data_IF_761429762784
#
_entry.id   IF_761429762784
#
_cell.length_a   1.000
_cell.length_b   1.000
_cell.length_c   1.000
_cell.angle_alpha   90.00
_cell.angle_beta   90.00
_cell.angle_gamma   90.00
#
_symmetry.space_group_name_H-M   'P 1'
#
loop_
_entity.id
_entity.type
_entity.pdbx_description
1 polymer ?
#
# COMPACT_ATOMS: atom_id res chain seq x y z
N UNK A 1 20.79 -15.36 14.63
CA UNK A 1 21.76 -14.62 14.60
C UNK A 1 22.00 -13.35 15.46
N UNK A 2 22.44 -12.69 16.14
CA UNK A 2 23.02 -11.98 16.75
C UNK A 2 22.85 -10.24 16.34
N UNK A 3 21.59 -9.75 16.43
CA UNK A 3 21.19 -8.89 15.49
C UNK A 3 21.61 -7.40 16.35
N UNK A 4 23.03 -6.54 16.05
CA UNK A 4 22.82 -5.42 16.59
C UNK A 4 21.46 -4.78 16.76
N UNK A 5 21.34 -4.38 17.62
CA UNK A 5 20.05 -3.03 17.66
C UNK A 5 20.66 -1.61 16.58
N UNK A 6 20.19 -1.01 15.81
CA UNK A 6 20.56 0.07 15.69
C UNK A 6 19.26 1.20 15.79
N UNK A 7 18.27 0.56 16.09
CA UNK A 7 17.33 1.84 16.95
C UNK A 7 16.89 0.67 18.39
N UNK A 8 17.11 1.72 19.12
CA UNK A 8 16.65 1.26 21.03
C UNK A 8 15.97 1.84 21.86
N UNK A 9 14.95 2.16 21.54
CA UNK A 9 14.00 2.40 23.04
C UNK A 9 13.45 2.01 23.99
N UNK A 10 13.30 2.42 25.31
CA UNK A 10 12.96 2.42 26.30
C UNK A 10 11.71 3.71 27.12
N UNK A 11 10.85 2.42 27.44
CA UNK A 11 9.64 3.45 28.44
C UNK A 11 9.63 5.06 26.95
N UNK A 12 9.67 5.29 25.91
CA UNK A 12 9.85 6.34 25.10
C UNK A 12 8.46 7.50 25.86
N UNK A 13 8.57 8.77 25.71
CA UNK A 13 7.38 9.04 25.76
C UNK A 13 7.49 10.93 25.40
N UNK A 14 6.24 11.07 24.92
CA UNK A 14 6.35 12.39 24.37
C UNK A 14 5.09 13.30 24.74
N UNK A 15 5.36 14.32 25.59
CA UNK A 15 4.03 14.90 25.90
C UNK A 15 3.86 16.32 25.39
N UNK A 16 3.04 16.85 24.78
CA UNK A 16 2.32 18.38 24.81
C UNK A 16 1.52 19.30 25.75
N UNK A 17 2.13 20.23 26.00
CA UNK A 17 1.32 20.99 26.98
C UNK A 17 0.41 21.67 25.97
N UNK A 18 -1.21 21.85 26.19
CA UNK A 18 -1.85 22.21 25.52
C UNK A 18 -2.79 23.39 26.75
N UNK A 19 -2.29 24.27 26.14
CA UNK A 19 -3.39 26.01 26.69
C UNK A 19 -4.27 26.19 26.11
N UNK A 20 -5.51 26.64 26.89
CA UNK A 20 -7.04 27.33 26.39
C UNK A 20 -6.50 28.47 25.66
N UNK A 21 -6.05 29.41 26.71
CA UNK A 21 -5.67 30.94 26.02
C UNK A 21 -3.95 30.94 26.02
N UNK A 22 -3.57 31.91 25.32
CA UNK A 22 -1.93 32.43 25.46
C UNK A 22 -1.72 33.26 27.08
N UNK A 23 -2.96 33.56 27.87
CA UNK A 23 -2.37 33.97 29.01
C UNK A 23 -2.21 33.06 30.28
N UNK A 24 -2.76 31.59 30.23
CA UNK A 24 -2.72 30.76 30.93
C UNK A 24 -1.22 29.74 30.41
N UNK A 25 -0.33 30.42 29.09
CA UNK A 25 0.81 30.13 29.50
C UNK A 25 1.39 31.04 29.91
N UNK A 26 1.26 32.11 30.48
CA UNK A 26 1.83 33.41 31.31
C UNK A 26 1.61 32.92 32.74
N UNK A 27 0.76 32.46 32.86
CA UNK A 27 0.25 31.91 34.21
C UNK A 27 1.08 31.23 34.55
N UNK A 28 1.39 30.32 33.87
CA UNK A 28 1.95 28.48 34.15
C UNK A 28 3.80 29.28 34.17
N UNK A 29 3.91 29.86 33.49
CA UNK A 29 5.65 30.34 34.06
C UNK A 29 5.45 31.11 35.36
N UNK A 30 4.39 32.18 35.44
CA UNK A 30 4.38 32.50 37.28
C UNK A 30 4.03 31.93 38.17
N UNK A 31 3.32 30.93 38.25
CA UNK A 31 2.57 30.03 39.47
C UNK A 31 3.13 28.84 38.36
N UNK A 32 4.24 28.00 39.48
CA UNK A 32 4.57 27.08 39.25
C UNK A 32 3.81 25.83 40.30
N UNK A 33 2.97 26.21 41.22
CA UNK A 33 1.97 25.00 42.20
C UNK A 33 0.84 25.27 41.87
N UNK A 34 0.68 25.74 40.32
CA UNK A 34 -0.86 24.96 39.56
C UNK A 34 -0.57 24.84 37.80
N UNK A 35 -1.35 24.22 37.93
CA UNK A 35 -1.34 23.61 36.27
C UNK A 35 -2.18 24.19 35.76
N UNK A 36 -2.10 24.97 34.30
CA UNK A 36 -2.90 25.70 33.51
C UNK A 36 -2.65 24.93 32.27
N UNK A 37 -1.86 24.21 32.07
CA UNK A 37 -2.01 23.29 30.59
C UNK A 37 -2.94 21.89 31.03
N UNK A 38 -3.08 21.35 29.73
CA UNK A 38 -3.78 19.84 30.26
C UNK A 38 -2.65 19.19 29.28
N UNK A 39 -2.22 18.12 29.87
CA UNK A 39 -1.07 17.03 28.84
C UNK A 39 -1.82 16.50 27.89
N UNK A 40 -0.98 16.30 26.75
CA UNK A 40 -1.71 15.40 26.03
C UNK A 40 -0.18 14.42 25.50
N UNK A 41 -0.48 13.11 25.39
CA UNK A 41 0.83 12.50 25.75
C UNK A 41 0.36 11.77 24.16
N UNK A 42 1.30 12.30 23.01
CA UNK A 42 1.57 12.03 21.61
C UNK A 42 2.15 10.53 21.14
N UNK A 43 3.26 10.20 22.43
CA UNK A 43 3.81 9.19 22.34
C UNK A 43 3.59 8.58 23.71
N UNK A 44 3.88 7.30 24.49
CA UNK A 44 3.81 6.64 25.73
C UNK A 44 4.53 5.57 26.10
N UNK A 45 4.99 5.22 27.08
CA UNK A 45 5.80 4.07 26.83
C UNK A 45 5.86 3.13 26.03
N UNK A 46 6.58 3.79 25.15
CA UNK A 46 7.11 2.94 23.54
C UNK A 46 8.26 2.17 23.60
N UNK A 47 7.95 0.93 24.00
CA UNK A 47 9.54 0.28 23.89
C UNK A 47 9.58 -0.27 22.32
N UNK A 48 10.50 -0.35 22.17
CA UNK A 48 11.37 -0.34 20.37
C UNK A 48 12.63 -1.22 20.55
N UNK A 49 12.62 -1.95 19.28
CA UNK A 49 14.02 -2.68 19.14
C UNK A 49 14.02 -3.05 17.33
N UNK A 50 15.12 -2.03 16.67
CA UNK A 50 14.96 -2.72 15.19
C UNK A 50 16.62 -2.90 15.05
N UNK A 51 16.44 -4.08 14.28
CA UNK A 51 17.84 -4.67 13.94
C UNK A 51 18.75 -4.13 12.85
N UNK A 52 20.20 -4.29 12.29
CA UNK A 52 20.55 -3.55 10.95
C UNK A 52 19.88 -4.47 9.86
N UNK A 53 19.48 -3.63 9.29
CA UNK A 53 19.24 -4.27 7.68
C UNK A 53 17.59 -4.90 7.99
N UNK A 54 16.97 -4.46 9.04
CA UNK A 54 15.54 -5.02 8.91
C UNK A 54 14.70 -3.64 8.44
N UNK A 55 13.48 -4.14 7.80
CA UNK A 55 12.51 -3.10 7.34
C UNK A 55 11.48 -3.24 7.78
N UNK A 56 11.13 -2.36 8.75
CA UNK A 56 10.03 -2.27 9.54
C UNK A 56 8.33 -1.66 9.19
N UNK A 57 7.34 -1.91 8.96
CA UNK A 57 6.57 -1.04 8.99
C UNK A 57 6.03 -0.48 9.97
N UNK A 58 5.55 0.88 10.31
CA UNK A 58 4.95 1.44 11.51
C UNK A 58 3.45 1.93 10.97
N UNK A 59 2.20 0.81 11.01
CA UNK A 59 0.70 1.00 11.24
C UNK A 59 0.05 1.86 12.17
N UNK A 60 -0.79 2.26 11.48
CA UNK A 60 -1.97 2.93 12.98
C UNK A 60 -2.91 4.00 12.42
N UNK A 61 -3.86 4.62 13.05
CA UNK A 61 -4.71 5.72 12.54
C UNK A 61 -4.07 7.18 12.81
N UNK A 62 -4.31 8.06 11.77
CA UNK A 62 -4.22 9.43 12.02
C UNK A 62 -3.85 9.79 13.46
N UNK A 63 -3.30 10.70 14.33
CA UNK A 63 -3.00 10.60 15.58
C UNK A 63 -2.65 9.30 16.32
N UNK A 64 -2.35 8.31 16.06
CA UNK A 64 -1.87 7.48 16.93
C UNK A 64 -0.19 7.54 16.92
N UNK A 65 0.54 8.72 17.14
CA UNK A 65 1.85 9.00 17.24
C UNK A 65 3.13 8.39 16.50
N UNK A 66 2.92 8.00 15.03
CA UNK A 66 3.81 7.91 14.38
C UNK A 66 5.17 8.60 14.25
N UNK A 67 4.39 10.22 13.32
CA UNK A 67 5.20 11.12 12.95
C UNK A 67 5.78 11.38 13.87
N UNK A 68 5.30 11.84 15.26
CA UNK A 68 6.19 11.82 16.61
C UNK A 68 7.06 10.87 17.09
N UNK A 69 6.88 9.60 16.90
CA UNK A 69 8.15 8.60 17.18
C UNK A 69 8.82 8.72 16.01
N UNK A 70 8.76 8.67 14.65
CA UNK A 70 9.47 8.91 14.22
C UNK A 70 10.56 10.37 13.77
N UNK A 71 10.02 11.33 14.09
CA UNK A 71 11.11 12.67 14.96
C UNK A 71 11.72 12.59 15.73
N UNK A 72 11.17 11.55 17.22
CA UNK A 72 12.22 11.55 17.58
C UNK A 72 13.35 10.39 17.60
N UNK A 73 13.04 9.45 16.74
CA UNK A 73 13.97 8.47 15.81
C UNK A 73 14.98 9.23 15.06
N UNK A 74 14.32 10.21 14.42
CA UNK A 74 15.26 11.19 13.39
C UNK A 74 15.89 12.44 13.95
N UNK A 75 15.76 12.63 15.14
CA UNK A 75 16.70 13.57 16.19
C UNK A 75 16.33 15.02 16.39
N UNK A 76 15.48 15.04 15.33
CA UNK A 76 13.89 16.48 15.35
C UNK A 76 13.43 17.01 16.21
N UNK A 77 13.19 15.71 17.30
CA UNK A 77 12.42 15.75 18.85
C UNK A 77 13.09 15.34 19.45
N UNK A 78 13.07 15.96 21.11
CA UNK A 78 13.58 14.88 21.95
C UNK A 78 12.46 14.58 23.09
N UNK A 79 12.32 13.46 23.55
CA UNK A 79 11.80 12.80 24.56
C UNK A 79 11.65 13.39 25.72
N UNK A 80 10.45 13.46 26.55
CA UNK A 80 10.09 13.89 27.91
C UNK A 80 10.53 13.01 28.81
N UNK A 81 10.54 11.83 28.36
CA UNK A 81 10.87 10.93 29.26
C UNK A 81 11.43 9.52 28.67
N UNK A 82 11.78 8.18 29.13
CA UNK A 82 12.42 7.14 28.50
C UNK A 82 13.55 7.31 27.90
N UNK A 83 14.52 6.27 27.23
CA UNK A 83 15.98 6.57 26.69
C UNK A 83 15.78 6.21 25.21
N UNK A 84 16.33 6.77 24.31
CA UNK A 84 16.21 6.50 22.68
C UNK A 84 18.05 6.37 22.16
N UNK A 85 17.94 5.45 21.93
CA UNK A 85 19.75 5.52 21.44
C UNK A 85 19.41 4.85 19.31
N UNK A 86 20.25 5.75 18.87
CA UNK A 86 19.67 5.40 17.08
C UNK A 86 20.83 5.35 16.91
N UNK A 87 21.64 4.24 15.84
CA UNK A 87 23.43 3.98 15.61
C UNK A 87 23.19 4.25 14.05
N UNK A 88 24.06 5.37 13.46
CA UNK A 88 24.27 5.35 12.20
C UNK A 88 23.59 6.49 11.73
N UNK A 89 23.47 6.96 10.08
CA UNK A 89 23.18 7.86 9.75
C UNK A 89 22.19 8.16 9.28
N UNK A 90 20.44 8.85 9.88
CA UNK A 90 19.12 8.77 9.81
C UNK A 90 18.75 9.48 8.20
N UNK A 91 18.29 9.14 7.04
CA UNK A 91 17.54 9.77 6.18
C UNK A 91 16.06 9.97 6.50
N UNK A 92 15.48 11.11 6.94
CA UNK A 92 14.02 11.21 6.91
C UNK A 92 13.70 12.02 6.05
N UNK A 93 12.50 11.04 5.35
CA UNK A 93 11.45 11.58 4.26
C UNK A 93 10.55 12.06 4.99
N UNK A 94 9.88 12.28 5.98
CA UNK A 94 8.77 12.77 6.46
C UNK A 94 8.44 14.48 6.63
N UNK A 95 9.40 14.96 6.67
CA UNK A 95 9.26 16.20 6.65
C UNK A 95 9.88 16.42 4.80
N UNK A 96 10.02 16.03 3.51
CA UNK A 96 10.75 15.89 2.87
C UNK A 96 10.55 17.58 2.11
N UNK A 97 11.99 18.29 1.96
CA UNK A 97 12.01 19.69 1.74
C UNK A 97 12.22 20.32 3.20
N UNK A 98 12.26 19.59 3.95
CA UNK A 98 12.65 20.34 5.61
C UNK A 98 14.12 20.80 5.49
N UNK A 99 13.85 21.99 5.15
CA UNK A 99 15.09 23.30 5.35
C UNK A 99 15.22 23.60 3.65
N UNK A 100 14.53 23.37 2.86
CA UNK A 100 14.87 24.19 1.51
C UNK A 100 14.00 25.65 1.95
N UNK A 101 14.67 26.58 1.69
CA UNK A 101 14.69 27.95 1.29
C UNK A 101 14.00 27.88 0.35
N UNK A 102 12.50 28.83 0.45
CA UNK A 102 11.72 28.99 -0.46
C UNK A 102 12.53 30.17 -1.47
N UNK A 103 13.61 30.78 -1.21
CA UNK A 103 14.35 32.43 -2.07
C UNK A 103 15.50 31.52 -2.82
N UNK A 104 15.92 30.07 -2.64
CA UNK A 104 16.78 30.08 -3.21
C UNK A 104 16.52 29.04 -4.46
N UNK A 105 17.24 28.68 -5.53
CA UNK A 105 17.01 27.84 -6.66
C UNK A 105 17.67 26.81 -5.94
N UNK A 106 16.50 25.64 -6.70
CA UNK A 106 16.36 24.13 -6.78
C UNK A 106 17.75 23.77 -6.69
N UNK A 107 19.19 23.95 -7.20
CA UNK A 107 20.86 23.91 -7.08
C UNK A 107 21.19 24.32 -5.49
N UNK A 108 20.38 25.44 -4.98
CA UNK A 108 21.08 26.29 -4.07
C UNK A 108 20.35 24.96 -3.14
N UNK A 109 19.02 25.04 -3.07
CA UNK A 109 18.85 24.29 -2.31
C UNK A 109 18.72 22.52 -1.96
N UNK A 110 19.63 22.01 -2.84
CA UNK A 110 20.13 20.63 -3.18
C UNK A 110 21.26 20.93 -2.35
N UNK A 111 22.65 21.48 -2.46
CA UNK A 111 23.66 21.91 -1.85
C UNK A 111 23.15 21.95 -0.67
N UNK A 112 22.16 22.55 0.24
CA UNK A 112 22.05 23.21 1.50
C UNK A 112 21.27 21.84 2.38
N UNK A 113 20.53 21.19 1.44
CA UNK A 113 20.11 20.08 2.14
C UNK A 113 20.83 18.75 2.25
N UNK A 114 21.47 18.60 1.29
CA UNK A 114 22.98 17.66 1.25
C UNK A 114 23.70 17.91 2.26
N UNK A 115 24.44 19.24 2.53
CA UNK A 115 24.69 19.73 3.23
C UNK A 115 24.62 19.44 5.35
N UNK A 116 22.98 19.73 5.08
CA UNK A 116 22.48 19.59 6.20
C UNK A 116 22.34 17.85 6.44
N UNK A 117 21.98 17.30 5.75
CA UNK A 117 22.08 15.35 5.62
C UNK A 117 23.83 15.11 5.54
N UNK A 118 24.70 15.73 5.99
CA UNK A 118 25.93 15.44 6.20
C UNK A 118 27.13 15.08 4.94
N UNK A 119 26.90 15.36 3.84
CA UNK A 119 27.82 15.26 2.93
C UNK A 119 28.61 16.73 2.90
N UNK A 120 29.50 16.11 2.57
CA UNK A 120 30.59 17.45 2.05
C UNK A 120 30.82 17.88 0.88
N UNK A 121 31.30 19.37 0.92
CA UNK A 121 31.61 19.98 -0.43
C UNK A 121 31.75 18.96 -1.54
N UNK A 122 33.03 18.35 -1.86
CA UNK A 122 33.40 17.49 -2.65
C UNK A 122 31.99 16.47 -2.83
N UNK A 123 31.55 15.87 -2.03
CA UNK A 123 30.42 15.22 -2.63
C UNK A 123 28.89 15.46 -2.92
N UNK A 124 29.22 16.75 -2.36
CA UNK A 124 27.81 17.81 -3.41
C UNK A 124 28.21 17.40 -4.73
N UNK A 125 29.38 18.17 -5.31
CA UNK A 125 29.86 18.55 -6.03
C UNK A 125 29.92 17.04 -6.88
N UNK A 126 30.11 16.31 -6.62
CA UNK A 126 30.09 14.91 -7.23
C UNK A 126 28.87 14.34 -7.54
N UNK A 127 27.98 14.27 -6.60
CA UNK A 127 26.48 14.07 -6.64
C UNK A 127 25.50 15.05 -7.21
N UNK A 128 25.56 16.26 -7.10
CA UNK A 128 24.36 17.27 -7.68
C UNK A 128 23.86 17.04 -8.84
N UNK A 129 25.25 16.11 -10.28
CA UNK A 129 24.52 16.14 -11.83
C UNK A 129 23.69 14.43 -11.32
N UNK A 130 23.72 13.51 -10.24
CA UNK A 130 22.90 12.23 -10.14
C UNK A 130 21.52 13.09 -9.68
N UNK A 131 21.44 13.99 -8.27
CA UNK A 131 20.46 14.13 -7.73
C UNK A 131 19.63 14.98 -8.78
N UNK A 132 20.18 16.25 -9.58
CA UNK A 132 19.04 16.98 -10.59
C UNK A 132 18.40 16.39 -11.56
N UNK A 133 19.29 15.03 -12.36
CA UNK A 133 18.62 13.79 -12.98
C UNK A 133 18.11 13.30 -12.40
N UNK A 134 17.91 12.92 -11.40
CA UNK A 134 16.89 11.78 -10.76
C UNK A 134 15.76 12.79 -10.11
N UNK A 135 15.79 13.91 -9.70
CA UNK A 135 14.95 14.72 -9.40
C UNK A 135 13.65 14.97 -10.67
N UNK A 136 14.57 15.46 -12.29
CA UNK A 136 13.85 15.23 -13.55
C UNK A 136 13.02 16.79 -13.36
N UNK A 137 13.23 17.78 -12.70
CA UNK A 137 12.68 18.91 -13.13
C UNK A 137 13.47 19.79 -14.12
N UNK A 138 14.31 19.42 -15.03
CA UNK A 138 14.72 20.15 -15.71
C UNK A 138 15.23 21.73 -15.61
N UNK A 139 14.66 22.41 -16.34
CA UNK A 139 15.46 24.26 -16.25
C UNK A 139 14.67 24.87 -14.91
N UNK A 140 13.59 24.34 -14.59
CA UNK A 140 13.72 24.70 -13.54
C UNK A 140 14.50 24.64 -11.60
N UNK A 141 15.61 24.15 -12.51
CA UNK A 141 16.55 23.80 -11.17
C UNK A 141 17.13 25.43 -11.10
N UNK A 142 17.23 26.55 -11.78
CA UNK A 142 18.04 27.33 -11.25
C UNK A 142 16.60 28.71 -11.33
N UNK A 143 15.58 27.68 -10.84
CA UNK A 143 14.47 28.93 -10.35
C UNK A 143 14.39 28.67 -8.68
N UNK A 144 13.79 30.04 -8.61
CA UNK A 144 13.66 29.66 -7.28
C UNK A 144 12.50 28.87 -6.18
N UNK A 145 12.61 28.13 -5.51
CA UNK A 145 11.79 27.14 -5.32
C UNK A 145 10.20 27.37 -4.45
N UNK A 146 10.17 28.34 -4.43
CA UNK A 146 8.71 28.88 -3.98
C UNK A 146 7.72 28.80 -5.13
N UNK A 147 8.62 29.18 -6.80
CA UNK A 147 7.92 28.89 -8.00
C UNK A 147 7.33 27.48 -8.03
N UNK A 148 7.94 26.39 -7.77
CA UNK A 148 7.56 25.35 -7.81
C UNK A 148 6.19 24.72 -7.31
N UNK A 149 5.51 23.59 -8.31
CA UNK A 149 4.93 23.05 -8.05
C UNK A 149 5.07 22.03 -6.67
N UNK A 150 4.03 21.33 -6.22
CA UNK A 150 4.63 20.53 -4.94
C UNK A 150 4.87 18.96 -5.21
N UNK A 151 4.58 18.80 -6.55
CA UNK A 151 5.30 17.82 -7.27
C UNK A 151 6.64 17.58 -7.39
N UNK A 152 7.11 18.98 -8.06
CA UNK A 152 8.62 19.33 -8.20
C UNK A 152 9.17 19.59 -6.93
N UNK A 153 8.48 20.02 -5.76
CA UNK A 153 9.20 20.28 -4.47
C UNK A 153 9.67 18.79 -4.13
N UNK A 154 8.72 18.12 -4.31
CA UNK A 154 8.67 16.85 -3.41
C UNK A 154 9.75 15.79 -4.12
N UNK A 155 10.05 15.64 -5.68
CA UNK A 155 10.62 15.24 -6.48
C UNK A 155 12.16 15.85 -6.10
N UNK A 156 12.56 16.90 -5.72
CA UNK A 156 13.66 17.60 -5.65
C UNK A 156 14.25 16.93 -4.35
N UNK A 157 13.36 17.16 -3.16
CA UNK A 157 13.62 16.67 -2.19
C UNK A 157 13.97 14.98 -1.57
N UNK A 158 13.05 14.60 -2.56
CA UNK A 158 13.28 12.86 -2.15
C UNK A 158 14.63 12.57 -3.34
N UNK A 159 14.85 13.13 -4.12
CA UNK A 159 16.41 13.15 -5.04
C UNK A 159 17.63 12.84 -4.16
N UNK A 160 17.62 14.70 -3.03
CA UNK A 160 18.46 14.95 -2.49
C UNK A 160 18.75 13.70 -1.82
N UNK A 161 17.76 13.22 -0.64
CA UNK A 161 18.20 12.11 0.35
C UNK A 161 18.00 10.77 -0.29
N UNK A 162 17.59 10.71 -1.25
CA UNK A 162 18.14 9.37 -2.45
C UNK A 162 19.75 9.29 -2.15
N UNK A 163 20.18 10.63 -2.53
CA UNK A 163 21.51 10.48 -3.09
C UNK A 163 22.68 10.64 -1.69
N UNK A 164 22.46 10.68 -0.44
CA UNK A 164 23.13 10.44 0.83
C UNK A 164 23.61 9.65 1.19
N UNK A 165 24.37 9.70 2.08
CA UNK A 165 24.85 8.01 2.86
C UNK A 165 24.21 8.21 4.03
N UNK A 166 23.06 7.05 3.71
CA UNK A 166 22.23 6.92 5.41
C UNK A 166 22.27 5.04 5.71
N UNK A 167 22.18 4.48 7.29
CA UNK A 167 21.95 3.45 7.49
C UNK A 167 20.82 3.65 7.42
N UNK A 168 19.85 4.02 8.14
CA UNK A 168 18.55 4.30 8.63
C UNK A 168 17.48 5.09 7.43
N UNK A 169 16.81 4.72 6.54
CA UNK A 169 15.87 5.29 6.09
C UNK A 169 14.60 5.37 6.56
N UNK A 170 13.86 6.62 6.86
CA UNK A 170 12.63 6.55 7.05
C UNK A 170 12.01 7.21 6.07
N UNK A 171 10.45 6.14 5.73
CA UNK A 171 9.56 6.58 4.54
C UNK A 171 8.47 7.04 5.27
N UNK A 172 7.95 8.01 4.78
CA UNK A 172 6.56 8.67 5.06
C UNK A 172 5.94 8.58 3.96
N UNK A 173 4.43 8.06 3.88
CA UNK A 173 3.65 8.44 3.24
C UNK A 173 3.26 9.43 1.89
N UNK A 174 3.87 10.38 2.22
CA UNK A 174 4.39 10.81 1.26
C UNK A 174 4.86 11.20 0.27
N UNK A 175 5.47 10.11 -0.41
CA UNK A 175 5.85 9.44 -1.56
C UNK A 175 4.88 9.31 -3.14
N UNK A 176 3.48 9.65 -2.70
CA UNK A 176 2.34 9.55 -3.50
C UNK A 176 2.03 11.29 -3.93
N UNK A 177 3.13 12.25 -3.84
CA UNK A 177 2.64 13.53 -4.06
C UNK A 177 3.59 13.90 -5.32
N UNK A 178 3.93 12.09 -6.51
CA UNK A 178 4.85 12.29 -7.47
C UNK A 178 3.84 11.71 -8.73
N UNK A 179 4.39 11.74 -9.81
CA UNK A 179 3.93 11.04 -11.07
C UNK A 179 3.97 9.55 -10.70
N UNK A 180 3.25 8.63 -11.84
CA UNK A 180 3.57 7.11 -11.37
C UNK A 180 4.65 6.91 -11.87
N UNK A 181 6.03 7.48 -12.87
CA UNK A 181 7.14 7.29 -13.42
C UNK A 181 8.21 7.65 -12.36
N UNK A 182 8.05 8.79 -11.52
CA UNK A 182 8.39 8.99 -10.67
C UNK A 182 8.46 8.37 -8.88
N UNK A 183 7.01 7.73 -8.79
CA UNK A 183 6.96 7.21 -7.91
C UNK A 183 7.58 5.44 -8.10
N UNK A 184 7.84 4.85 -9.22
CA UNK A 184 8.00 3.78 -9.74
C UNK A 184 9.62 3.81 -9.32
N UNK A 185 10.27 5.29 -9.68
CA UNK A 185 11.65 5.38 -9.18
C UNK A 185 11.71 5.48 -8.10
N UNK A 186 11.36 5.67 -7.19
CA UNK A 186 10.91 6.15 -5.41
C UNK A 186 11.47 4.71 -4.97
N UNK A 187 10.50 3.42 -5.22
CA UNK A 187 9.96 2.11 -5.43
C UNK A 187 11.39 1.39 -5.49
N UNK A 188 11.65 1.68 -6.70
CA UNK A 188 13.36 0.69 -6.85
C UNK A 188 14.15 1.50 -6.25
N UNK A 189 14.79 2.68 -5.45
CA UNK A 189 15.62 3.28 -4.84
C UNK A 189 15.43 2.82 -3.18
N UNK A 190 13.96 2.20 -3.20
CA UNK A 190 13.25 1.85 -1.24
C UNK A 190 14.22 0.60 -1.28
N UNK A 191 13.73 -0.16 -3.02
CA UNK A 191 13.99 -1.70 -2.64
C UNK A 191 15.50 -1.95 -2.84
N UNK A 192 16.23 -1.28 -3.37
CA UNK A 192 17.81 -1.32 -3.33
C UNK A 192 18.79 -0.72 -2.10
N UNK A 193 17.57 0.23 -1.49
CA UNK A 193 18.28 0.37 -0.11
C UNK A 193 18.10 -0.65 0.96
N UNK A 194 16.91 -1.33 0.69
CA UNK A 194 16.66 -2.86 1.28
C UNK A 194 17.69 -3.91 1.72
N UNK A 195 18.75 -4.14 0.53
CA UNK A 195 19.41 -5.10 0.30
C UNK A 195 20.77 -4.48 0.78
N UNK A 196 20.77 -3.39 1.74
CA UNK A 196 22.23 -2.78 2.63
C UNK A 196 21.73 -1.76 3.65
N UNK A 197 20.49 -1.20 4.12
CA UNK A 197 20.28 -0.37 4.57
C UNK A 197 18.90 -0.65 5.84
N UNK A 198 19.14 -0.06 6.71
CA UNK A 198 17.62 -0.39 7.47
C UNK A 198 16.35 0.44 7.31
N UNK A 199 15.08 0.45 6.93
CA UNK A 199 14.29 1.14 6.88
C UNK A 199 12.72 0.76 7.73
N UNK A 200 12.71 2.02 7.99
CA UNK A 200 11.16 2.45 8.63
C UNK A 200 10.26 2.89 7.61
N UNK A 201 9.28 1.95 7.75
CA UNK A 201 7.98 2.34 6.50
C UNK A 201 6.76 2.63 7.44
N UNK A 202 6.18 3.79 7.13
CA UNK A 202 4.76 4.13 7.55
C UNK A 202 3.91 4.61 6.60
N UNK A 203 3.17 3.35 6.38
CA UNK A 203 1.65 3.86 5.71
C UNK A 203 0.39 3.36 6.34
N UNK A 204 -0.68 3.82 5.98
CA UNK A 204 -2.02 3.79 6.28
C UNK A 204 -2.49 2.03 5.32
N UNK A 205 -1.64 1.81 4.40
CA UNK A 205 -1.89 0.76 3.22
C UNK A 205 -0.98 -0.29 3.88
N UNK A 206 -1.81 -1.52 4.24
CA UNK A 206 -1.04 -2.60 4.48
C UNK A 206 -0.72 -3.16 3.39
N UNK A 207 -1.06 -2.82 1.86
CA UNK A 207 -0.13 -3.35 0.54
C UNK A 207 0.77 -3.25 0.71
N UNK A 208 1.37 -2.04 0.74
CA UNK A 208 2.93 -1.98 0.71
C UNK A 208 3.68 -1.76 1.55
N UNK A 209 2.93 -1.85 2.72
CA UNK A 209 3.88 -2.92 4.05
C UNK A 209 4.39 -4.35 3.86
N UNK A 210 3.15 -4.75 3.66
CA UNK A 210 3.19 -6.43 3.71
C UNK A 210 4.20 -6.90 2.55
N UNK A 211 4.05 -5.70 1.21
CA UNK A 211 5.32 -5.72 0.28
C UNK A 211 6.38 -5.65 0.29
N UNK A 212 6.87 -4.60 1.58
CA UNK A 212 7.90 -3.88 1.80
C UNK A 212 8.41 -4.46 3.01
N UNK A 213 7.94 -4.60 4.21
CA UNK A 213 8.30 -5.11 5.86
C UNK A 213 8.06 -6.29 6.05
N UNK A 214 9.12 -6.87 6.65
CA UNK A 214 9.24 -7.90 6.94
C UNK A 214 8.55 -8.09 8.67
N UNK A 215 8.45 -7.09 9.35
CA UNK A 215 8.11 -6.83 10.15
C UNK A 215 7.16 -5.95 10.06
N UNK A 216 6.07 -5.29 11.40
CA UNK A 216 5.33 -4.12 11.71
C UNK A 216 5.00 -4.06 12.90
N UNK A 217 4.96 -2.91 13.20
CA UNK A 217 4.32 -2.45 14.64
C UNK A 217 3.28 -1.31 14.07
N UNK A 218 2.09 -1.79 15.35
CA UNK A 218 0.81 -1.17 14.87
C UNK A 218 1.11 0.11 16.30
N UNK A 219 0.51 1.27 16.00
CA UNK A 219 0.79 2.36 16.89
C UNK A 219 -0.91 2.93 17.08
N UNK A 220 -1.21 2.63 18.39
CA UNK A 220 -2.44 3.32 18.81
C UNK A 220 -2.54 4.33 20.09
N UNK A 221 -2.88 5.06 20.01
CA UNK A 221 -3.24 6.36 21.47
C UNK A 221 -2.11 6.67 21.90
N UNK A 222 -0.83 6.75 20.98
CA UNK A 222 0.34 6.64 21.31
C UNK A 222 1.40 5.41 21.49
N UNK A 223 0.93 4.38 21.58
CA UNK A 223 1.21 3.26 22.28
C UNK A 223 1.06 1.91 21.35
N UNK A 224 2.25 1.59 21.44
CA UNK A 224 2.65 0.28 20.82
C UNK A 224 1.76 -0.59 21.24
N UNK A 225 0.07 -1.28 20.32
CA UNK A 225 -0.52 -2.16 20.61
C UNK A 225 -0.27 -3.31 20.03
N UNK A 226 0.33 -3.55 19.13
CA UNK A 226 1.09 -5.09 18.54
C UNK A 226 2.29 -4.93 17.75
N UNK A 227 3.16 -5.72 17.91
CA UNK A 227 4.47 -6.20 16.68
C UNK A 227 4.56 -7.58 16.09
N UNK A 228 4.81 -7.58 15.21
CA UNK A 228 4.94 -8.99 14.63
C UNK A 228 5.12 -9.09 13.27
N UNK A 229 4.93 -10.01 12.33
CA UNK A 229 5.44 -10.33 11.07
C UNK A 229 4.21 -9.54 10.28
N UNK A 230 4.83 -8.54 9.22
CA UNK A 230 3.96 -7.62 8.45
C UNK A 230 2.70 -7.78 8.42
N UNK A 231 2.53 -9.14 7.55
CA UNK A 231 1.22 -9.55 7.67
C UNK A 231 0.55 -9.57 8.03
N UNK A 232 0.78 -10.36 9.61
CA UNK A 232 -0.20 -10.50 10.93
C UNK A 232 -0.73 -9.39 11.33
N UNK A 233 0.02 -8.53 11.87
CA UNK A 233 0.02 -6.80 11.95
C UNK A 233 -1.15 -5.99 11.25
N UNK A 234 -0.88 -6.35 10.21
CA UNK A 234 -1.78 -5.37 8.91
C UNK A 234 -3.05 -6.28 8.95
N UNK A 235 -3.40 -7.24 9.15
CA UNK A 235 -4.62 -8.38 8.61
C UNK A 235 -5.09 -7.54 10.55
N UNK A 236 -4.38 -7.70 11.68
CA UNK A 236 -4.76 -7.42 13.03
C UNK A 236 -5.36 -5.95 12.93
N UNK A 237 -4.56 -4.98 11.89
CA UNK A 237 -4.72 -3.73 12.08
C UNK A 237 -6.19 -3.12 11.19
N UNK A 238 -5.93 -3.97 10.21
CA UNK A 238 -7.38 -3.82 8.91
C UNK A 238 -8.76 -4.31 10.17
N UNK A 239 -9.24 -5.49 10.61
CA UNK A 239 -9.60 -6.23 11.21
C UNK A 239 -9.96 -4.95 12.67
N UNK A 240 -9.23 -4.09 13.31
CA UNK A 240 -9.36 -3.35 14.39
C UNK A 240 -10.22 -1.77 13.27
N UNK A 241 -10.11 -1.85 12.28
CA UNK A 241 -10.25 0.01 11.65
C UNK A 241 -11.99 -0.64 11.20
N UNK A 242 -12.28 -2.01 10.74
CA UNK A 242 -13.68 -2.10 10.58
C UNK A 242 -14.62 -2.36 11.68
N UNK A 243 -13.98 -2.74 12.67
CA UNK A 243 -14.83 -2.91 13.48
C UNK A 243 -15.60 -1.93 15.04
N UNK A 244 -14.97 0.07 14.15
CA UNK A 244 -15.45 0.92 15.17
C UNK A 244 -16.65 1.85 14.05
N UNK A 245 -16.69 1.55 12.70
CA UNK A 245 -17.09 2.71 11.83
C UNK A 245 -18.67 2.98 11.57
N UNK A 246 -19.44 2.04 12.75
CA UNK A 246 -20.43 1.78 12.66
C UNK A 246 -21.67 2.82 13.26
N UNK A 247 -21.82 3.62 12.17
CA UNK A 247 -23.19 4.96 12.15
C UNK A 247 -23.26 5.78 11.87
N UNK A 248 -23.92 4.91 10.01
CA UNK A 248 -25.16 5.96 9.71
C UNK A 248 -24.98 5.15 8.17
N UNK A 249 -26.27 4.45 7.98
CA UNK A 249 -26.69 3.97 6.41
C UNK A 249 -26.79 5.08 5.53
N UNK A 250 -26.57 5.60 4.25
CA UNK A 250 -26.65 5.60 2.97
C UNK A 250 -27.84 5.42 1.98
N UNK A 251 -28.26 5.76 1.60
CA UNK A 251 -29.22 5.12 0.81
C UNK A 251 -29.45 5.38 -0.67
N UNK A 252 -28.98 4.98 -1.73
CA UNK A 252 -29.36 5.01 -3.51
C UNK A 252 -30.53 4.38 -3.74
N UNK A 253 -30.75 5.32 -4.44
CA UNK A 253 -32.13 4.54 -5.62
C UNK A 253 -32.27 5.17 -6.57
N UNK A 254 -32.30 3.74 -7.73
CA UNK A 254 -32.16 3.96 -9.37
C UNK A 254 -32.39 2.44 -9.95
N UNK A 255 -33.39 1.90 -11.11
CA UNK A 255 -33.51 1.08 -11.39
C UNK A 255 -32.19 1.08 -12.68
N UNK A 256 -31.57 0.01 -12.81
CA UNK A 256 -30.56 0.00 -13.93
C UNK A 256 -31.45 -0.56 -15.06
N UNK A 257 -30.95 0.25 -16.17
CA UNK A 257 -31.16 0.15 -17.51
C UNK A 257 -30.65 -1.49 -18.25
N UNK A 258 -30.98 -2.11 -19.00
CA UNK A 258 -30.17 -3.55 -19.34
C UNK A 258 -29.28 -3.10 -20.30
N UNK A 259 -27.84 -3.00 -19.83
CA UNK A 259 -26.98 -2.54 -21.01
C UNK A 259 -26.37 -3.45 -21.98
N UNK A 260 -26.48 -2.81 -23.51
CA UNK A 260 -26.40 -3.37 -24.53
C UNK A 260 -25.32 -5.06 -24.94
N UNK A 261 -25.47 -5.57 -26.44
CA UNK A 261 -24.67 -6.96 -26.54
C UNK A 261 -23.28 -6.89 -26.37
N UNK A 262 -22.50 -7.53 -25.71
CA UNK A 262 -21.05 -7.45 -25.85
C UNK A 262 -20.49 -7.39 -26.86
N UNK A 263 -19.05 -6.62 -26.68
CA UNK A 263 -18.61 -6.08 -28.11
C UNK A 263 -16.59 -6.63 -27.77
N UNK A 264 -16.37 -7.71 -28.53
CA UNK A 264 -15.50 -8.26 -28.48
C UNK A 264 -13.41 -7.73 -28.90
N UNK A 265 -13.16 -8.10 -28.71
CA UNK A 265 -11.74 -7.29 -29.72
C UNK A 265 -12.11 -7.81 -30.92
N UNK A 266 -11.66 -6.04 -32.00
CA UNK A 266 -12.00 -6.34 -32.97
C UNK A 266 -10.69 -6.95 -33.90
N UNK A 267 -9.54 -7.26 -32.91
CA UNK A 267 -8.27 -8.15 -33.60
C UNK A 267 -8.32 -9.14 -33.12
N UNK A 268 -9.20 -10.09 -32.59
CA UNK A 268 -9.51 -10.97 -32.05
C UNK A 268 -8.67 -12.32 -32.67
N UNK A 269 -9.64 -12.44 -33.96
CA UNK A 269 -8.96 -13.71 -35.02
C UNK A 269 -7.56 -13.52 -35.34
N UNK A 270 -7.53 -12.26 -35.67
CA UNK A 270 -5.61 -12.08 -36.33
C UNK A 270 -4.65 -12.50 -35.10
N UNK A 271 -5.27 -12.26 -33.68
CA UNK A 271 -4.18 -12.61 -32.47
C UNK A 271 -3.91 -13.86 -32.39
N UNK A 272 -5.17 -14.71 -32.07
CA UNK A 272 -5.51 -16.19 -31.97
C UNK A 272 -4.89 -17.03 -33.06
N UNK A 273 -5.11 -16.41 -34.24
CA UNK A 273 -4.50 -16.93 -35.35
C UNK A 273 -2.99 -17.23 -35.83
N UNK A 274 -2.12 -16.41 -34.89
CA UNK A 274 -0.93 -15.89 -34.79
C UNK A 274 -0.25 -16.78 -33.68
N UNK A 275 1.32 -16.41 -34.18
CA UNK A 275 2.08 -16.78 -32.82
C UNK A 275 1.98 -15.75 -31.92
N UNK A 276 1.21 -14.95 -31.64
CA UNK A 276 0.94 -13.96 -30.48
C UNK A 276 -0.19 -14.62 -30.17
N UNK A 277 -0.56 -15.21 -29.96
CA UNK A 277 -2.06 -16.34 -28.75
C UNK A 277 -1.24 -15.53 -27.67
N UNK A 278 -1.96 -15.32 -26.72
CA UNK A 278 -2.22 -15.45 -25.25
C UNK A 278 -2.39 -16.59 -24.17
N UNK A 279 -1.52 -17.50 -24.48
CA UNK A 279 -2.38 -18.81 -24.06
C UNK A 279 -2.16 -18.95 -22.28
N UNK A 280 -3.27 -19.35 -21.75
CA UNK A 280 -3.03 -19.30 -20.38
C UNK A 280 -3.67 -20.76 -19.61
N UNK A 281 -2.22 -21.27 -19.54
CA UNK A 281 -1.99 -22.78 -18.71
C UNK A 281 -3.04 -22.58 -17.38
N UNK A 282 -3.84 -23.08 -16.98
CA UNK A 282 -4.76 -22.93 -15.81
C UNK A 282 -4.69 -24.12 -14.85
N UNK A 283 -4.06 -23.68 -13.18
CA UNK A 283 -3.76 -25.30 -12.47
C UNK A 283 -5.30 -25.65 -11.88
N UNK A 284 -5.28 -26.58 -10.88
CA UNK A 284 -5.91 -26.98 -10.26
C UNK A 284 -5.84 -26.12 -8.82
N UNK A 285 -7.64 -26.04 -8.49
CA UNK A 285 -8.20 -25.69 -7.67
C UNK A 285 -6.97 -26.05 -6.05
N UNK A 286 -6.12 -25.38 -5.28
CA UNK A 286 -5.85 -26.15 -4.03
C UNK A 286 -6.79 -25.58 -2.92
N UNK A 287 -7.29 -26.33 -2.28
CA UNK A 287 -8.09 -26.28 -0.92
C UNK A 287 -7.22 -26.26 0.32
N UNK A 288 -6.01 -26.85 0.53
CA UNK A 288 -5.39 -26.45 1.34
C UNK A 288 -4.19 -25.19 1.06
N UNK A 289 -4.00 -24.40 0.06
CA UNK A 289 -3.37 -22.77 0.10
C UNK A 289 -3.45 -22.32 1.39
N UNK A 290 -2.99 -21.29 1.51
CA UNK A 290 -2.87 -20.54 2.77
C UNK A 290 -3.97 -19.58 2.68
N UNK A 291 -4.64 -20.07 3.94
CA UNK A 291 -5.89 -19.07 4.06
C UNK A 291 -6.13 -18.47 5.30
N UNK A 292 -6.95 -17.68 5.67
CA UNK A 292 -7.55 -16.79 7.14
C UNK A 292 -9.06 -16.62 7.08
N UNK A 293 -9.53 -16.67 8.02
CA UNK A 293 -10.98 -15.91 8.11
C UNK A 293 -11.89 -16.24 9.53
N UNK A 294 -12.53 -15.23 9.68
CA UNK A 294 -13.51 -15.73 10.91
C UNK A 294 -14.34 -17.01 10.66
N UNK A 295 -14.15 -18.23 9.71
CA UNK A 295 -14.66 -19.54 10.08
C UNK A 295 -16.40 -19.43 9.46
N UNK A 296 -16.80 -18.34 9.38
CA UNK A 296 -18.45 -18.58 9.33
C UNK A 296 -18.91 -18.97 7.87
N UNK A 297 -18.10 -18.77 7.52
CA UNK A 297 -18.22 -20.47 6.08
C UNK A 297 -17.23 -20.39 5.30
N UNK A 298 -17.03 -21.24 4.22
CA UNK A 298 -15.73 -22.11 3.62
C UNK A 298 -15.74 -21.98 2.14
N UNK A 299 -14.70 -21.55 0.85
CA UNK A 299 -14.45 -22.04 0.19
C UNK A 299 -14.32 -23.10 -0.11
N UNK A 300 -15.22 -24.09 -0.87
CA UNK A 300 -15.15 -25.34 -1.07
C UNK A 300 -14.47 -25.78 -2.50
N UNK A 301 -14.65 -24.72 -3.63
CA UNK A 301 -14.19 -25.34 -4.91
C UNK A 301 -13.97 -23.70 -5.49
N UNK A 302 -13.02 -24.08 -6.45
CA UNK A 302 -13.00 -22.28 -7.64
C UNK A 302 -12.35 -23.01 -8.76
N UNK A 303 -13.18 -22.91 -9.84
CA UNK A 303 -13.07 -23.18 -11.33
C UNK A 303 -13.00 -22.00 -12.39
N UNK A 304 -12.21 -22.35 -13.31
CA UNK A 304 -12.01 -21.27 -14.50
C UNK A 304 -12.50 -22.08 -15.63
N UNK A 305 -13.81 -21.58 -16.41
CA UNK A 305 -14.22 -22.39 -17.60
C UNK A 305 -14.52 -21.13 -18.59
N UNK A 306 -13.67 -22.19 -20.22
CA UNK A 306 -14.36 -21.37 -20.74
C UNK A 306 -15.91 -21.14 -21.53
N UNK A 307 -16.74 -20.66 -22.41
CA UNK A 307 -17.83 -21.08 -22.94
C UNK A 307 -18.17 -22.51 -23.55
N UNK A 308 -17.25 -22.96 -24.01
CA UNK A 308 -17.02 -24.38 -24.32
C UNK A 308 -17.04 -25.31 -23.44
N UNK A 309 -16.58 -25.16 -21.97
CA UNK A 309 -16.44 -25.87 -20.76
C UNK A 309 -15.52 -26.07 -20.05
N UNK A 310 -14.95 -26.77 -19.17
CA UNK A 310 -14.04 -26.85 -18.59
C UNK A 310 -12.79 -27.31 -19.56
N UNK A 311 -11.98 -26.40 -19.16
CA UNK A 311 -10.01 -26.64 -20.07
C UNK A 311 -9.24 -26.07 -19.27
N UNK A 312 -8.13 -27.09 -19.41
CA UNK A 312 -6.69 -26.49 -18.64
C UNK A 312 -6.20 -25.47 -19.31
N UNK A 313 -6.61 -24.91 -20.33
CA UNK A 313 -6.13 -23.85 -21.16
C UNK A 313 -6.97 -23.03 -21.50
N UNK A 314 -6.90 -21.55 -21.33
CA UNK A 314 -7.36 -20.46 -21.66
C UNK A 314 -6.81 -19.50 -22.65
N UNK A 315 -7.51 -18.21 -23.12
CA UNK A 315 -7.29 -17.43 -24.20
C UNK A 315 -7.43 -16.30 -23.98
N UNK A 316 -6.48 -15.69 -23.80
CA UNK A 316 -6.19 -13.81 -23.39
C UNK A 316 -7.25 -13.44 -24.94
N UNK A 317 -8.49 -12.63 -24.03
CA UNK A 317 -9.36 -11.82 -25.05
C UNK A 317 -10.45 -12.58 -25.19
N UNK A 318 -10.38 -14.11 -24.71
CA UNK A 318 -11.93 -14.66 -24.55
C UNK A 318 -12.76 -14.60 -23.58
N UNK A 319 -13.56 -14.71 -23.81
CA UNK A 319 -14.68 -14.72 -22.52
C UNK A 319 -14.38 -15.62 -21.87
N UNK A 320 -14.24 -15.45 -20.29
CA UNK A 320 -14.32 -16.83 -18.84
C UNK A 320 -15.13 -16.67 -17.99
N UNK A 321 -15.34 -17.26 -17.54
CA UNK A 321 -16.76 -17.91 -15.94
C UNK A 321 -15.67 -18.02 -15.01
N UNK A 322 -15.61 -17.70 -14.26
CA UNK A 322 -14.49 -18.13 -12.71
C UNK A 322 -15.98 -18.05 -12.17
N UNK A 323 -16.12 -19.36 -11.34
CA UNK A 323 -17.01 -20.10 -10.27
C UNK A 323 -16.19 -20.15 -9.15
N UNK A 324 -17.14 -19.39 -7.79
CA UNK A 324 -16.42 -19.77 -6.66
C UNK A 324 -17.99 -20.09 -5.77
N UNK A 325 -17.47 -21.16 -5.66
CA UNK A 325 -18.70 -22.45 -4.53
C UNK A 325 -17.78 -22.12 -3.16
N UNK A 326 -18.93 -21.68 -2.39
CA UNK A 326 -18.69 -21.55 -0.66
C UNK A 326 -19.73 -22.36 0.22
N UNK A 327 -19.53 -22.87 0.79
CA UNK A 327 -20.33 -23.42 1.93
C UNK A 327 -20.29 -22.59 3.31
N UNK A 328 -21.48 -22.13 3.49
CA UNK A 328 -21.76 -21.87 5.16
C UNK A 328 -21.40 -22.71 6.48
N UNK A 329 -21.03 -22.76 7.58
CA UNK A 329 -20.90 -22.78 9.07
C UNK A 329 -21.37 -22.16 9.92
N UNK A 330 -21.73 -20.70 9.60
CA UNK A 330 -22.77 -20.14 10.81
C UNK A 330 -23.25 -19.14 9.67
N UNK A 331 -24.75 -18.91 10.14
CA UNK A 331 -26.13 -18.00 9.31
C UNK A 331 -24.58 -16.86 9.27
N UNK A 332 -24.58 -16.79 7.39
CA UNK A 332 -24.76 -15.42 6.82
C UNK A 332 -25.77 -14.82 6.20
N UNK A 333 -25.60 -13.55 6.74
CA UNK A 333 -26.45 -12.28 5.84
C UNK A 333 -25.84 -12.10 4.87
N UNK A 334 -26.06 -11.53 3.38
CA UNK A 334 -25.49 -10.83 2.67
C UNK A 334 -23.98 -11.48 2.17
N UNK A 335 -23.72 -12.46 2.04
CA UNK A 335 -22.41 -12.85 2.17
C UNK A 335 -22.05 -12.39 0.72
N UNK A 336 -20.81 -11.66 0.74
CA UNK A 336 -20.21 -11.37 -0.12
C UNK A 336 -18.68 -12.42 -1.01
N UNK A 337 -19.12 -12.75 -1.90
CA UNK A 337 -17.84 -13.71 -2.61
C UNK A 337 -16.99 -12.38 -3.01
N UNK A 338 -15.65 -12.52 -3.80
CA UNK A 338 -14.52 -11.83 -4.36
C UNK A 338 -13.59 -12.34 -4.69
N UNK A 339 -13.07 -11.92 -5.70
CA UNK A 339 -11.47 -12.47 -6.30
C UNK A 339 -10.61 -11.26 -6.58
N UNK A 340 -9.39 -11.64 -6.72
CA UNK A 340 -8.23 -10.89 -7.61
C UNK A 340 -7.64 -11.68 -8.28
N UNK A 341 -7.18 -11.04 -8.82
CA UNK A 341 -5.99 -11.94 -10.00
C UNK A 341 -4.55 -10.82 -9.49
N UNK A 342 -3.34 -11.46 -9.40
CA UNK A 342 -2.19 -11.19 -8.93
C UNK A 342 -1.38 -11.93 -10.10
N UNK A 343 0.18 -10.73 -9.86
CA UNK A 343 0.55 -11.34 -10.26
C UNK A 343 1.93 -11.99 -9.58
N UNK A 344 2.99 -12.70 -9.72
CA UNK A 344 3.99 -13.14 -9.35
C UNK A 344 4.64 -12.33 -8.24
N UNK A 345 4.48 -10.97 -7.87
CA UNK A 345 5.09 -10.43 -7.04
C UNK A 345 4.09 -10.03 -6.12
N UNK A 346 3.08 -10.73 -6.20
CA UNK A 346 1.63 -10.59 -5.60
C UNK A 346 0.80 -9.17 -5.88
N UNK A 347 1.08 -8.51 -6.87
CA UNK A 347 0.72 -7.19 -6.70
C UNK A 347 -0.85 -7.37 -7.70
N UNK A 348 -1.88 -6.70 -6.87
CA UNK A 348 -3.27 -6.81 -7.37
C UNK A 348 -3.71 -6.70 -8.70
N UNK A 349 -3.83 -6.98 -10.36
CA UNK A 349 -4.25 -6.87 -11.58
C UNK A 349 -5.52 -6.32 -11.51
N UNK A 350 -6.38 -7.07 -11.10
CA UNK A 350 -8.06 -6.71 -10.95
C UNK A 350 -8.41 -7.28 -9.98
N UNK A 351 -9.66 -7.29 -9.96
CA UNK A 351 -10.39 -7.96 -9.10
C UNK A 351 -11.96 -7.49 -8.99
N UNK A 352 -12.89 -8.08 -9.04
CA UNK A 352 -14.43 -7.86 -8.45
C UNK A 352 -15.07 -8.51 -7.37
N UNK A 353 -16.33 -8.52 -6.68
CA UNK A 353 -17.00 -9.02 -5.88
C UNK A 353 -18.17 -8.62 -6.31
N UNK A 354 -19.48 -10.10 -5.57
CA UNK A 354 -20.46 -9.98 -5.80
C UNK A 354 -21.82 -8.93 -5.43
N UNK A 355 -20.65 -7.86 -4.14
CA UNK A 355 -21.73 -7.13 -3.30
C UNK A 355 -22.25 -5.74 -3.99
N UNK A 356 -21.87 -5.17 -4.80
CA UNK A 356 -22.49 -4.77 -6.16
C UNK A 356 -23.87 -4.76 -6.80
N UNK A 357 -23.52 -5.83 -7.19
CA UNK A 357 -24.26 -6.76 -7.79
C UNK A 357 -25.92 -7.32 -6.98
N UNK A 358 -25.06 -7.64 -5.70
CA UNK A 358 -26.21 -7.92 -4.83
C UNK A 358 -26.91 -7.11 -3.32
N UNK A 359 -26.39 -6.04 -3.65
CA UNK A 359 -26.67 -5.02 -2.60
C UNK A 359 -28.46 -4.35 -2.30
N UNK A 360 -28.97 -5.01 -2.73
CA UNK A 360 -30.60 -4.62 -3.05
C UNK A 360 -31.18 -5.92 -3.00
N UNK A 361 -30.76 -7.08 -3.02
CA UNK A 361 -30.94 -8.67 -2.77
C UNK A 361 -30.45 -9.67 -2.74
N UNK A 362 -29.71 -9.15 -1.64
CA UNK A 362 -28.70 -9.82 -0.74
C UNK A 362 -29.31 -11.12 -0.35
N UNK A 363 -28.53 -12.55 -0.54
CA UNK A 363 -28.96 -13.86 -0.34
C UNK A 363 -28.47 -13.66 0.82
N UNK A 364 -29.48 -14.69 1.78
CA UNK A 364 -29.11 -15.22 2.74
C UNK A 364 -28.84 -16.35 3.16
N UNK A 365 -27.57 -17.00 3.91
CA UNK A 365 -27.43 -18.54 3.70
C UNK A 365 -27.73 -19.03 5.56
N UNK A 366 -28.10 -20.35 5.35
CA UNK A 366 -28.35 -21.15 6.50
C UNK A 366 -27.00 -22.30 6.85
N UNK A 367 -26.54 -22.37 8.25
CA UNK A 367 -25.44 -23.02 8.15
C UNK A 367 -25.25 -24.68 7.50
N UNK A 368 -24.59 -24.73 6.68
CA UNK A 368 -24.71 -26.22 5.63
C UNK A 368 -25.11 -26.05 4.33
N UNK A 369 -25.74 -24.73 3.92
CA UNK A 369 -25.84 -24.26 2.43
C UNK A 369 -24.78 -23.70 1.84
N UNK A 370 -25.02 -24.32 0.52
CA UNK A 370 -23.80 -24.13 -0.50
C UNK A 370 -24.72 -22.85 -1.64
N UNK A 371 -23.81 -21.84 -1.95
CA UNK A 371 -24.06 -21.00 -2.83
C UNK A 371 -22.65 -20.96 -3.66
N UNK A 372 -23.13 -20.47 -4.83
CA UNK A 372 -22.01 -19.93 -6.12
C UNK A 372 -22.13 -18.29 -6.88
N UNK A 373 -20.97 -18.17 -6.84
CA UNK A 373 -20.84 -17.08 -7.68
C UNK A 373 -20.00 -17.16 -8.90
N UNK A 374 -20.70 -16.74 -9.44
CA UNK A 374 -20.14 -17.28 -11.43
C UNK A 374 -19.65 -15.54 -11.80
N UNK A 375 -18.43 -15.26 -12.00
CA UNK A 375 -17.71 -14.11 -12.63
C UNK A 375 -17.36 -14.06 -14.38
N UNK A 376 -18.88 -13.54 -15.26
CA UNK A 376 -18.04 -13.94 -16.26
C UNK A 376 -17.70 -12.25 -17.37
N UNK A 377 -16.22 -12.55 -17.25
CA UNK A 377 -15.41 -11.35 -17.71
C UNK A 377 -15.06 -11.92 -18.80
N UNK A 378 -14.32 -10.99 -20.00
CA UNK A 378 -13.42 -11.22 -21.52
C UNK A 378 -11.84 -11.30 -20.04
N UNK A 379 -11.26 -11.89 -20.57
CA UNK A 379 -9.79 -12.37 -20.01
C UNK A 379 -9.01 -11.13 -20.48
N UNK A 380 -8.13 -10.48 -19.81
CA UNK A 380 -7.70 -9.75 -20.25
C UNK A 380 -6.03 -10.72 -20.72
N UNK A 381 -5.40 -10.02 -21.87
CA UNK A 381 -4.20 -10.14 -22.53
C UNK A 381 -3.31 -10.02 -21.15
N UNK A 382 -2.30 -11.02 -20.90
CA UNK A 382 -1.61 -10.68 -19.91
C UNK A 382 0.18 -11.32 -20.58
N UNK A 383 0.76 -10.43 -19.68
CA UNK A 383 2.46 -10.94 -20.16
C UNK A 383 2.69 -12.30 -19.46
N UNK A 384 3.47 -12.41 -20.58
CA UNK A 384 4.38 -13.78 -20.06
C UNK A 384 4.78 -14.03 -18.90
N UNK A 385 4.39 -15.11 -17.60
CA UNK A 385 4.68 -14.94 -16.34
C UNK A 385 3.35 -16.01 -15.21
N UNK A 386 4.32 -16.02 -14.38
CA UNK A 386 2.85 -16.87 -13.04
C UNK A 386 2.36 -15.70 -12.38
N UNK A 387 0.85 -16.36 -12.29
CA UNK A 387 -0.37 -15.36 -11.77
C UNK A 387 -0.83 -16.82 -10.71
N UNK A 388 -1.64 -15.51 -9.83
CA UNK A 388 -2.45 -16.36 -9.35
C UNK A 388 -4.04 -15.75 -8.90
N UNK A 389 -5.00 -16.12 -8.24
CA UNK A 389 -6.24 -15.92 -8.10
C UNK A 389 -6.72 -15.97 -6.62
N UNK A 390 -6.24 -15.03 -6.03
CA UNK A 390 -7.17 -14.85 -4.47
C UNK A 390 -8.57 -14.86 -4.24
N UNK A 391 -9.21 -15.62 -3.47
CA UNK A 391 -10.99 -15.32 -3.14
C UNK A 391 -11.12 -15.30 -2.15
N UNK A 392 -12.36 -15.12 -1.90
CA UNK A 392 -12.87 -14.07 -0.43
C UNK A 392 -14.33 -14.87 -0.21
N UNK A 393 -14.31 -15.06 0.60
CA UNK A 393 -15.71 -15.18 1.18
C UNK A 393 -15.76 -14.16 2.50
N UNK A 394 -16.79 -13.33 2.26
CA UNK A 394 -16.99 -12.55 3.76
C UNK A 394 -18.57 -12.13 3.99
N UNK A 395 -18.97 -11.17 4.70
CA UNK A 395 -20.43 -10.89 4.70
C UNK A 395 -20.45 -9.58 5.87
N UNK A 396 -21.18 -8.52 4.95
CA UNK A 396 -21.76 -7.42 5.39
C UNK A 396 -21.28 -6.48 4.14
N UNK A 397 -20.54 -5.22 4.34
CA UNK A 397 -20.61 -4.12 3.31
C UNK A 397 -19.62 -4.04 2.33
N UNK A 398 -19.24 -3.35 1.24
CA UNK A 398 -17.82 -3.33 0.58
C UNK A 398 -17.13 -2.62 1.52
N UNK A 399 -17.61 -2.07 2.11
CA UNK A 399 -16.53 -1.00 3.43
C UNK A 399 -16.44 -1.72 4.80
N UNK A 400 -17.26 -2.29 5.44
CA UNK A 400 -17.62 -2.97 6.73
C UNK A 400 -17.48 -4.51 6.41
N UNK A 401 -16.91 -5.42 6.24
CA UNK A 401 -17.33 -7.33 6.35
C UNK A 401 -16.17 -7.65 7.37
N UNK A 402 -17.18 -8.95 7.88
CA UNK A 402 -16.41 -9.60 8.38
C UNK A 402 -15.84 -11.01 6.85
N UNK A 403 -14.50 -10.93 6.89
CA UNK A 403 -13.86 -11.76 6.38
C UNK A 403 -13.86 -13.42 6.91
N UNK A 404 -15.07 -13.81 5.98
CA UNK A 404 -15.20 -15.14 6.58
C UNK A 404 -14.18 -16.75 6.21
N UNK A 405 -13.61 -16.05 4.93
CA UNK A 405 -12.75 -17.24 4.45
C UNK A 405 -11.75 -16.54 2.91
N UNK A 406 -10.97 -16.31 3.22
CA UNK A 406 -9.85 -15.73 2.51
C UNK A 406 -8.66 -17.04 2.09
N UNK A 407 -8.72 -17.28 0.33
CA UNK A 407 -7.61 -18.25 0.38
C UNK A 407 -6.43 -17.08 -0.60
N UNK A 408 -5.00 -17.09 -0.28
CA UNK A 408 -4.47 -16.31 -1.32
C UNK A 408 -4.27 -16.80 -2.73
N UNK A 409 -3.96 -18.17 -2.68
CA UNK A 409 -3.39 -18.55 -4.09
C UNK A 409 -4.75 -19.60 -4.70
N UNK A 410 -5.62 -19.35 -4.29
CA UNK A 410 -6.91 -20.62 -4.81
C UNK A 410 -6.72 -21.38 -6.02
N UNK A 411 -6.11 -20.31 -6.71
CA UNK A 411 -5.65 -21.01 -8.58
C UNK A 411 -4.55 -20.27 -8.95
N UNK A 412 -3.65 -20.89 -9.38
CA UNK A 412 -2.22 -20.27 -10.20
C UNK A 412 -2.36 -20.76 -11.38
N UNK A 413 -1.95 -19.85 -12.10
CA UNK A 413 -2.04 -20.12 -13.61
C UNK A 413 -0.74 -19.44 -14.44
N UNK A 414 -0.08 -19.87 -15.61
CA UNK A 414 0.69 -19.17 -16.28
C UNK A 414 0.47 -18.81 -17.82
N UNK A 415 0.97 -17.71 -18.15
CA UNK A 415 0.60 -17.15 -19.19
C UNK A 415 2.01 -17.68 -20.03
N UNK A 416 1.75 -18.10 -20.93
CA UNK A 416 2.63 -18.57 -22.04
C UNK A 416 2.16 -18.02 -23.77
N UNK A 417 2.84 -17.06 -24.04
CA UNK A 417 3.19 -16.32 -24.95
C UNK A 417 2.22 -14.81 -25.06
N UNK A 418 2.70 -13.21 -25.57
CA UNK A 418 2.22 -12.54 -25.09
C UNK A 418 2.93 -11.13 -25.13
N UNK A 419 3.50 -11.18 -26.48
CA UNK A 419 5.15 -10.65 -26.94
C UNK A 419 4.12 -8.96 -26.97
N UNK A 420 3.28 -8.70 -27.14
CA UNK A 420 2.69 -7.38 -27.68
C UNK A 420 2.10 -6.10 -26.75
N UNK A 421 2.16 -6.80 -25.77
CA UNK A 421 1.23 -5.95 -24.49
C UNK A 421 2.42 -4.89 -23.88
N UNK A 422 2.34 -3.70 -23.62
CA UNK A 422 2.71 -3.02 -22.97
C UNK A 422 2.09 -2.19 -22.09
N UNK A 423 2.51 -3.05 -20.55
CA UNK A 423 1.85 -2.71 -19.52
C UNK A 423 1.72 -3.86 -18.54
N UNK A 424 1.25 -3.89 -17.48
CA UNK A 424 0.81 -4.63 -16.49
C UNK A 424 -0.75 -5.77 -16.77
N UNK A 425 -1.40 -5.46 -17.65
CA UNK A 425 -2.20 -5.82 -18.30
C UNK A 425 -2.55 -4.99 -19.85
N UNK A 426 -3.13 -6.26 -20.72
CA UNK A 426 -4.01 -5.11 -22.48
C UNK A 426 -5.36 -5.56 -21.98
N UNK A 427 -5.92 -4.42 -22.83
CA UNK A 427 -7.77 -4.48 -22.60
C UNK A 427 -8.13 -4.98 -23.95
N UNK A 428 -9.13 -5.67 -23.91
CA UNK A 428 -9.72 -6.28 -25.52
C UNK A 428 -10.13 -4.26 -25.68
N UNK A 429 -9.64 -4.65 -27.51
CA UNK A 429 -10.05 -3.12 -28.19
C UNK A 429 -11.02 -3.05 -28.91
N UNK A 430 -12.12 -2.59 -28.75
CA UNK A 430 -13.20 -2.49 -29.43
C UNK A 430 -13.53 -1.70 -30.74
N UNK A 431 -12.90 -0.88 -31.16
CA UNK A 431 -12.23 -0.22 -32.11
C UNK A 431 -10.52 0.71 -32.50
N UNK A 432 -10.38 0.44 -33.29
CA UNK A 432 -8.92 1.34 -33.64
C UNK A 432 -9.16 1.67 -35.11
N UNK A 433 -9.02 2.94 -35.19
CA UNK A 433 -9.42 4.02 -36.01
C UNK A 433 -8.25 4.56 -36.82
N UNK A 434 -7.47 4.86 -37.77
CA UNK A 434 -6.11 5.20 -38.27
C UNK A 434 -6.72 6.15 -39.44
N UNK A 435 -6.70 7.85 -39.23
CA UNK A 435 -7.52 8.36 -40.59
C UNK A 435 -6.11 9.32 -40.69
N UNK A 436 -6.14 8.89 -42.23
CA UNK A 436 -4.90 9.48 -42.93
C UNK A 436 -5.54 10.90 -43.76
N UNK A 437 -5.26 12.43 -43.08
CA UNK A 437 -5.48 13.33 -43.81
C UNK A 437 -5.08 13.87 -45.28
#
# INVERSE_FOLDING_TARGET
MSSEAVIEAGGLGKAYQIYKSPQDRLKQMLFRNRRFFTEYWAVQNVDLRIGRGETVGIVGRNGSGKSTLLQMIAGTLHPNSGTLRVEGRVAPLLELGAGFNPEFTGRENVRLSAAILGLSNGQIEEREPAILEFAGIGDFVDQPVKTYSSGMYARLAFAVAAHVDADILIVDEILAVGDAAFTQKCMRFIHRFKEHGTILFVSHDTGSVNALCDRAIWMEGGQVRAEGKAKDISLAYQAALHGEADGKSFSLTGRRRETPRQRQDVRHEAISNSTKRNEIEVFEFDPDAPSYGAGGGRIVKVSVESPSGATSVLEGGHEVALRITAETSSPLYGPIIGFFVRDRLGQNLFGDNTFISYAHTPLDAQPGEQFEAVFRFQLPYLPEGDYSVAVALAAGSQSDHVQHHWIDDALTFRAVGGAHEKGLLGIPMHAIELTKY
#
